data_IF_591981679998
#
_entry.id   IF_591981679998
#
_cell.length_a   1.000
_cell.length_b   1.000
_cell.length_c   1.000
_cell.angle_alpha   90.00
_cell.angle_beta   90.00
_cell.angle_gamma   90.00
#
_symmetry.space_group_name_H-M   'P 1'
#
loop_
_entity.id
_entity.type
_entity.pdbx_description
1 polymer ?
#
# COMPACT_ATOMS: atom_id res chain seq x y z
N UNK A 1 -1.92 11.55 -10.40
CA UNK A 1 -1.02 10.95 -9.39
C UNK A 1 -1.43 9.24 -9.53
N UNK A 2 0.02 8.52 -10.11
CA UNK A 2 -0.51 6.90 -10.52
C UNK A 2 -0.20 6.79 -9.03
N UNK A 3 -0.52 5.65 -8.44
CA UNK A 3 -0.58 4.98 -7.43
C UNK A 3 0.23 3.77 -7.53
N UNK A 4 1.27 3.33 -6.72
CA UNK A 4 2.37 2.24 -6.84
C UNK A 4 1.91 1.39 -6.22
N UNK A 5 1.30 0.59 -6.31
CA UNK A 5 0.57 -0.87 -5.99
C UNK A 5 1.47 -1.90 -5.21
N UNK A 6 2.63 -1.56 -6.69
CA UNK A 6 4.02 -2.89 -6.62
C UNK A 6 4.79 -2.31 -5.66
N UNK A 7 5.16 -1.38 -4.72
CA UNK A 7 5.77 -0.37 -3.66
C UNK A 7 4.76 -1.02 -2.38
N UNK A 8 3.56 -1.34 -2.36
CA UNK A 8 2.86 -2.09 -1.38
C UNK A 8 3.35 -3.15 -0.82
N UNK A 9 3.17 -3.83 -2.14
CA UNK A 9 3.49 -5.54 -1.70
C UNK A 9 4.51 -5.60 -1.77
N UNK A 10 5.71 -5.17 -2.62
CA UNK A 10 7.13 -5.22 -2.08
C UNK A 10 7.68 -4.91 -1.08
N UNK A 11 6.82 -3.63 -0.12
CA UNK A 11 7.13 -3.58 1.73
C UNK A 11 6.85 -4.41 1.99
N UNK A 12 5.40 -5.21 1.92
CA UNK A 12 4.23 -6.42 2.27
C UNK A 12 5.48 -7.17 2.99
N UNK A 13 6.17 -7.80 1.27
CA UNK A 13 6.61 -9.14 1.12
C UNK A 13 8.26 -9.24 2.10
N UNK A 14 9.02 -8.19 1.96
CA UNK A 14 10.18 -7.00 2.97
C UNK A 14 9.83 -7.83 4.16
N UNK A 15 8.26 -7.22 4.92
CA UNK A 15 8.08 -7.49 6.30
C UNK A 15 7.05 -8.99 6.81
N UNK A 16 7.44 -10.17 5.23
CA UNK A 16 6.75 -11.26 5.74
C UNK A 16 5.94 -11.19 5.52
N UNK A 17 4.88 -10.46 5.00
CA UNK A 17 3.63 -10.69 4.84
C UNK A 17 2.93 -11.16 3.53
N UNK A 18 2.65 -12.01 2.94
CA UNK A 18 2.49 -12.88 1.21
C UNK A 18 1.32 -12.78 1.12
N UNK A 19 0.62 -12.67 1.91
CA UNK A 19 -1.09 -12.54 1.37
C UNK A 19 -1.90 -10.89 1.99
N UNK A 20 -2.68 -10.41 1.07
CA UNK A 20 -3.40 -9.58 1.39
C UNK A 20 -4.11 -10.09 2.74
N UNK A 21 -4.83 -10.85 3.16
CA UNK A 21 -5.19 -11.10 4.86
C UNK A 21 -4.14 -10.79 5.95
N UNK A 22 -2.94 -11.50 5.38
CA UNK A 22 -1.74 -10.64 6.43
C UNK A 22 -1.49 -9.29 6.54
N UNK A 23 -1.73 -8.82 4.85
CA UNK A 23 -1.36 -7.09 5.30
C UNK A 23 -2.52 -6.12 5.68
N UNK A 24 -3.79 -7.25 5.52
CA UNK A 24 -4.98 -6.53 6.19
C UNK A 24 -4.74 -6.62 7.94
N UNK A 25 -4.17 -7.81 8.52
CA UNK A 25 -4.31 -8.04 10.01
C UNK A 25 -3.10 -7.08 10.20
N UNK A 26 -2.15 -6.70 9.57
CA UNK A 26 -0.65 -6.37 10.09
C UNK A 26 -1.41 -4.38 9.78
N UNK A 27 -2.32 -4.13 9.04
CA UNK A 27 -2.62 -2.41 9.13
C UNK A 27 -3.79 -2.59 9.76
N UNK A 28 -4.33 -3.32 10.39
CA UNK A 28 -5.84 -3.28 11.21
C UNK A 28 -7.31 -2.55 9.96
N UNK A 29 -6.92 -3.08 8.81
CA UNK A 29 -7.88 -2.29 7.62
C UNK A 29 -8.24 -3.48 7.22
N UNK A 30 -9.62 -3.34 6.76
CA UNK A 30 -10.38 -4.55 6.00
C UNK A 30 -9.97 -4.89 5.12
N UNK A 31 -9.81 -6.65 4.73
CA UNK A 31 -9.55 -6.81 4.18
C UNK A 31 -9.53 -6.42 2.40
N UNK A 32 -11.20 -6.46 1.93
CA UNK A 32 -11.61 -5.78 0.54
C UNK A 32 -10.95 -5.02 -0.08
N UNK A 33 -10.64 -3.66 1.50
CA UNK A 33 -9.89 -2.56 0.75
C UNK A 33 -7.67 -2.76 0.91
N UNK A 34 -7.65 -3.20 1.39
CA UNK A 34 -6.23 -3.98 1.37
C UNK A 34 -5.84 -4.55 -0.19
N UNK A 35 -6.95 -5.41 -0.42
CA UNK A 35 -7.10 -5.86 -1.74
C UNK A 35 -7.42 -4.95 -2.87
N UNK A 36 -8.09 -4.01 -2.63
CA UNK A 36 -8.19 -3.12 -4.00
C UNK A 36 -6.76 -2.21 -3.59
N UNK A 37 -6.35 -1.84 -2.64
CA UNK A 37 -4.78 -1.44 -2.72
C UNK A 37 -3.82 -2.23 -3.28
N UNK A 38 -3.43 -3.49 -3.28
CA UNK A 38 -3.01 -4.44 -3.47
C UNK A 38 -2.81 -4.29 -5.09
N UNK A 39 -4.40 -4.53 -5.72
CA UNK A 39 -4.34 -4.67 -6.87
C UNK A 39 -4.26 -3.42 -7.76
N UNK A 40 -4.15 -2.02 -7.33
CA UNK A 40 -4.43 -1.03 -7.87
C UNK A 40 -5.74 -0.23 -8.36
N UNK A 41 -6.63 -0.65 -7.87
CA UNK A 41 -8.39 -0.99 -8.27
C UNK A 41 -8.70 0.34 -7.69
N UNK A 42 -8.11 0.61 -6.52
CA UNK A 42 -8.40 2.36 -6.04
C UNK A 42 -7.12 2.38 -5.23
N UNK A 43 -7.19 3.56 -4.87
CA UNK A 43 -5.50 4.21 -4.32
C UNK A 43 -5.95 4.72 -2.62
N UNK A 44 -5.50 4.56 -1.55
CA UNK A 44 -5.74 4.50 -0.14
C UNK A 44 -5.96 6.30 0.55
N UNK A 45 -6.82 6.55 0.88
CA UNK A 45 -6.67 8.12 1.41
C UNK A 45 -6.40 7.95 2.46
N UNK A 46 -6.22 9.37 3.40
CA UNK A 46 -5.35 9.63 4.38
C UNK A 46 -5.10 8.79 4.97
N UNK A 47 -6.30 8.17 5.75
CA UNK A 47 -6.40 7.33 6.89
C UNK A 47 -5.18 5.75 6.48
N UNK A 48 -5.35 5.46 4.92
CA UNK A 48 -5.56 4.60 4.27
C UNK A 48 -3.57 4.27 4.32
N UNK A 49 -3.06 5.70 3.96
CA UNK A 49 -1.79 6.20 3.80
C UNK A 49 -1.03 5.56 5.07
N UNK A 50 -1.76 6.72 6.12
CA UNK A 50 -1.29 6.82 7.65
C UNK A 50 -1.23 5.08 8.23
N UNK A 51 -1.93 3.94 7.84
CA UNK A 51 -1.78 2.93 8.14
C UNK A 51 -0.66 2.43 7.40
N UNK A 52 -0.55 2.66 6.35
CA UNK A 52 0.77 1.69 5.18
C UNK A 52 1.73 2.37 5.75
N UNK A 53 2.28 3.37 6.01
CA UNK A 53 3.50 3.69 6.76
C UNK A 53 3.77 3.26 8.23
N UNK A 54 2.51 3.56 9.03
CA UNK A 54 2.71 2.81 10.25
C UNK A 54 3.10 1.62 10.25
N UNK A 55 2.98 0.58 8.97
CA UNK A 55 2.75 -0.87 8.94
C UNK A 55 3.69 -1.25 8.28
N UNK A 56 4.40 -0.33 7.18
CA UNK A 56 5.63 -0.92 6.32
C UNK A 56 6.84 0.01 6.31
N UNK A 57 6.96 1.72 6.50
CA UNK A 57 7.70 2.59 6.26
C UNK A 57 7.34 3.32 5.47
N UNK A 58 6.58 2.95 4.32
CA UNK A 58 6.56 3.66 3.32
C UNK A 58 5.26 4.99 3.63
N UNK A 59 5.91 5.86 2.97
CA UNK A 59 5.34 7.46 2.68
C UNK A 59 4.36 7.50 1.60
N UNK A 60 3.87 8.23 1.53
CA UNK A 60 2.30 8.94 0.78
C UNK A 60 3.42 8.88 -0.44
N UNK A 61 4.98 10.03 -0.24
CA UNK A 61 5.62 10.17 -1.55
C UNK A 61 6.40 8.74 -2.25
N UNK A 62 6.59 8.07 -1.53
CA UNK A 62 7.04 6.37 -2.14
C UNK A 62 5.26 6.20 -2.86
N UNK A 63 4.30 6.09 -2.10
CA UNK A 63 3.21 4.99 -3.22
C UNK A 63 2.55 6.43 -4.12
N UNK A 64 2.89 7.70 -4.57
CA UNK A 64 2.72 8.55 -5.28
C UNK A 64 3.96 9.26 -5.89
N UNK A 65 4.89 8.38 -6.68
CA UNK A 65 6.01 8.84 -7.48
C UNK A 65 5.73 9.81 -8.66
N UNK A 66 6.12 11.14 -8.35
CA UNK A 66 6.30 11.79 -9.63
C UNK A 66 6.59 11.45 -11.21
N UNK A 67 5.62 11.30 -12.01
CA UNK A 67 5.77 10.66 -13.40
C UNK A 67 6.84 12.15 -13.76
N UNK A 68 7.85 11.73 -14.32
CA UNK A 68 9.08 12.62 -14.62
C UNK A 68 8.68 11.84 -16.00
N UNK A 69 7.91 13.10 -17.29
CA UNK A 69 7.82 12.57 -18.61
C UNK A 69 9.43 12.50 -19.12
N UNK A 70 9.34 11.60 -19.78
CA UNK A 70 10.35 11.35 -20.94
C UNK A 70 10.36 11.98 -21.88
#
# INVERSE_FOLDING_TARGET
MSYASEALLAAAHRRGDHTTAAMAKRMGVPYLTVYRWATGRNQPGPAGLAAIERAYGLTSAALHPRQVAA
#
